data_IF_213138408830
#
_entry.id   IF_213138408830
#
_cell.length_a   1.000
_cell.length_b   1.000
_cell.length_c   1.000
_cell.angle_alpha   90.00
_cell.angle_beta   90.00
_cell.angle_gamma   90.00
#
_symmetry.space_group_name_H-M   'P 1'
#
loop_
_entity.id
_entity.type
_entity.pdbx_description
1 polymer ?
#
# COMPACT_ATOMS: atom_id res chain seq x y z
N UNK A 1 -7.37 1.25 3.98
CA UNK A 1 -6.42 1.38 4.06
C UNK A 1 -5.35 2.01 3.88
N UNK A 2 -4.93 3.34 4.62
CA UNK A 2 -4.56 4.65 4.25
C UNK A 2 -2.91 4.41 4.88
N UNK A 3 -2.52 5.60 4.79
CA UNK A 3 -0.17 5.96 4.92
C UNK A 3 -0.62 6.20 6.19
N UNK A 4 0.73 5.96 6.58
CA UNK A 4 1.10 6.54 8.11
C UNK A 4 0.73 8.17 8.39
N UNK A 5 0.53 8.92 7.22
CA UNK A 5 0.47 10.05 7.39
C UNK A 5 -1.33 10.38 7.81
N UNK A 6 -1.83 9.65 7.64
CA UNK A 6 -3.53 9.45 7.78
C UNK A 6 -3.86 9.20 9.37
N UNK A 7 -2.45 8.87 10.58
CA UNK A 7 -2.39 8.29 11.52
C UNK A 7 -2.88 9.73 12.21
N UNK A 8 -4.35 10.05 12.39
CA UNK A 8 -4.46 11.61 12.98
C UNK A 8 -5.96 11.29 13.49
N UNK A 9 -6.25 11.25 14.72
CA UNK A 9 -7.37 11.47 16.02
C UNK A 9 -8.62 11.82 15.04
N UNK A 10 -8.71 13.04 14.48
CA UNK A 10 -9.90 13.33 13.83
C UNK A 10 -9.84 12.65 12.79
N UNK A 11 -9.24 11.99 11.77
CA UNK A 11 -8.95 11.36 10.28
C UNK A 11 -9.84 10.32 10.93
N UNK A 12 -9.43 9.67 12.47
CA UNK A 12 -9.79 8.40 12.42
C UNK A 12 -11.65 8.60 13.04
N UNK A 13 -11.34 9.25 13.43
CA UNK A 13 -12.92 9.61 14.06
C UNK A 13 -13.96 9.81 12.89
N UNK A 14 -13.37 10.63 11.96
CA UNK A 14 -14.31 10.87 10.64
C UNK A 14 -14.43 9.84 9.59
N UNK A 15 -13.47 8.58 9.85
CA UNK A 15 -13.48 7.36 9.19
C UNK A 15 -14.64 6.33 10.01
N UNK A 16 -14.58 6.57 11.29
CA UNK A 16 -15.49 5.50 11.91
C UNK A 16 -16.88 6.18 12.05
N UNK A 17 -17.31 7.08 12.05
CA UNK A 17 -18.41 7.96 12.01
C UNK A 17 -18.96 7.55 10.81
N UNK A 18 -18.04 7.42 9.46
CA UNK A 18 -18.97 6.91 8.34
C UNK A 18 -18.83 5.11 7.95
N UNK A 19 -18.75 4.74 9.33
CA UNK A 19 -18.72 3.18 9.10
C UNK A 19 -18.04 2.66 8.01
N UNK A 20 -16.66 2.86 8.03
CA UNK A 20 -15.87 2.42 7.03
C UNK A 20 -14.81 1.90 8.01
N UNK A 21 -14.47 0.49 7.53
CA UNK A 21 -13.18 -0.14 7.91
C UNK A 21 -11.96 0.48 7.61
N UNK A 22 -11.17 0.86 8.18
CA UNK A 22 -10.06 0.97 8.07
C UNK A 22 -8.31 0.15 8.55
N UNK A 23 -6.93 0.98 8.07
CA UNK A 23 -5.90 0.16 8.42
C UNK A 23 -4.78 1.23 8.24
N UNK A 24 -4.56 1.36 8.95
CA UNK A 24 -3.76 2.40 8.73
C UNK A 24 -1.96 2.39 10.19
N UNK A 25 -0.64 2.13 9.72
CA UNK A 25 0.45 2.13 10.43
C UNK A 25 0.50 3.09 11.12
N UNK A 26 1.31 2.78 12.26
CA UNK A 26 1.53 3.84 13.61
C UNK A 26 3.20 4.47 13.31
N UNK A 27 3.32 5.65 12.93
CA UNK A 27 4.35 6.01 12.98
C UNK A 27 5.49 6.00 13.81
N UNK A 28 5.05 6.05 15.57
CA UNK A 28 6.04 5.42 16.28
C UNK A 28 5.23 5.63 17.43
N UNK A 29 5.28 4.98 18.98
CA UNK A 29 4.30 5.47 19.62
C UNK A 29 4.91 4.38 21.42
N UNK A 30 5.29 5.27 21.91
CA UNK A 30 5.94 4.51 23.48
C UNK A 30 4.92 3.95 23.94
N UNK A 31 3.52 4.42 23.85
CA UNK A 31 2.44 3.84 24.81
C UNK A 31 2.20 2.53 24.00
N UNK A 32 2.35 2.20 22.84
CA UNK A 32 2.17 1.22 21.94
C UNK A 32 3.39 0.15 22.36
N UNK A 33 4.31 0.77 22.87
CA UNK A 33 5.35 0.06 23.47
C UNK A 33 4.75 -0.75 25.24
N UNK A 34 4.49 0.17 25.69
CA UNK A 34 4.19 -0.28 26.74
C UNK A 34 2.45 -0.73 27.12
N UNK A 35 1.79 -0.84 25.43
CA UNK A 35 0.61 -2.31 25.10
C UNK A 35 1.18 -3.61 24.99
N UNK A 36 2.56 -3.64 24.46
CA UNK A 36 3.08 -5.10 24.46
C UNK A 36 2.70 -6.07 25.78
N UNK A 37 2.71 -5.68 26.52
CA UNK A 37 2.59 -6.69 27.92
C UNK A 37 0.98 -7.04 28.47
N UNK A 38 0.25 -6.51 27.28
CA UNK A 38 -1.48 -7.19 27.30
C UNK A 38 -1.83 -7.37 26.11
N UNK A 39 -1.06 -8.42 25.42
CA UNK A 39 -0.78 -8.43 23.64
C UNK A 39 -1.34 -9.86 24.40
N UNK A 40 -2.47 -10.39 23.78
CA UNK A 40 -2.94 -11.82 23.11
C UNK A 40 -1.68 -12.33 22.05
N UNK A 41 -0.78 -13.00 22.62
CA UNK A 41 0.49 -13.99 21.39
C UNK A 41 -0.36 -14.80 20.78
N UNK A 42 0.37 -14.88 19.54
CA UNK A 42 0.28 -15.68 18.04
C UNK A 42 1.11 -17.00 19.09
N UNK A 43 0.36 -18.69 19.60
CA UNK A 43 1.36 -19.75 19.74
C UNK A 43 2.67 -19.83 18.76
N UNK A 44 2.46 -19.51 17.53
CA UNK A 44 3.58 -19.86 16.44
C UNK A 44 4.51 -19.05 15.79
N UNK A 45 3.91 -17.63 16.14
CA UNK A 45 4.24 -16.60 15.60
C UNK A 45 4.01 -15.29 16.49
N UNK A 46 5.38 -14.64 15.89
CA UNK A 46 5.56 -13.51 16.85
C UNK A 46 5.22 -12.22 16.43
N UNK A 47 3.54 -12.22 16.59
CA UNK A 47 2.39 -11.43 16.12
C UNK A 47 1.82 -11.20 17.92
N UNK A 48 1.26 -10.19 17.70
CA UNK A 48 0.17 -9.64 19.02
C UNK A 48 -0.79 -8.71 17.87
N UNK A 49 -1.91 -8.16 19.19
CA UNK A 49 -2.84 -8.07 19.07
C UNK A 49 -3.64 -7.67 20.37
N UNK A 50 -3.59 -6.53 20.61
CA UNK A 50 -4.27 -5.40 22.38
C UNK A 50 -5.68 -4.60 21.29
N UNK A 51 -6.32 -5.44 21.87
CA UNK A 51 -7.94 -5.14 21.41
C UNK A 51 -8.77 -4.13 22.26
N UNK A 52 -9.44 -3.61 21.57
CA UNK A 52 -10.19 -2.43 22.33
C UNK A 52 -10.04 -1.35 23.13
N UNK A 53 -9.11 -0.42 22.60
CA UNK A 53 -8.19 0.54 22.98
C UNK A 53 -9.33 1.68 22.72
N UNK A 54 -9.10 2.31 23.03
CA UNK A 54 -10.06 3.69 22.84
C UNK A 54 -9.59 4.58 22.77
N UNK A 55 -9.72 5.25 21.23
CA UNK A 55 -9.58 6.58 20.89
C UNK A 55 -10.28 7.73 21.07
N UNK A 56 -9.95 8.64 21.21
CA UNK A 56 -10.41 9.74 21.83
C UNK A 56 -10.06 11.07 20.66
N UNK A 57 -10.83 12.58 20.32
CA UNK A 57 -11.01 13.72 19.64
C UNK A 57 -11.05 14.52 21.06
N UNK A 58 -10.24 15.36 21.01
CA UNK A 58 -10.26 16.75 22.40
C UNK A 58 -10.43 16.00 23.38
N UNK A 59 -9.64 14.53 24.41
CA UNK A 59 -10.56 14.06 25.63
C UNK A 59 -11.14 13.51 25.87
N UNK A 60 -12.38 13.17 24.97
CA UNK A 60 -13.50 12.43 24.46
C UNK A 60 -13.07 10.98 23.82
N UNK A 61 -14.01 9.96 24.87
CA UNK A 61 -13.59 9.00 23.39
C UNK A 61 -14.68 9.23 23.05
N UNK A 62 -13.97 8.32 21.33
CA UNK A 62 -14.77 8.55 20.06
C UNK A 62 -14.81 7.10 19.28
N UNK A 63 -14.25 6.10 19.92
CA UNK A 63 -14.15 4.67 19.43
C UNK A 63 -13.26 3.76 19.87
N UNK A 64 -13.23 2.64 20.00
CA UNK A 64 -12.65 1.89 19.89
C UNK A 64 -11.63 0.81 18.72
N UNK A 65 -10.61 1.06 18.93
CA UNK A 65 -9.50 0.39 17.81
C UNK A 65 -9.00 -0.63 17.99
N UNK A 66 -8.13 -1.84 17.60
CA UNK A 66 -7.78 -3.06 17.17
C UNK A 66 -6.31 -2.52 17.49
N UNK A 67 -4.68 -2.69 18.21
CA UNK A 67 -3.64 -2.52 17.67
C UNK A 67 -3.14 -4.00 17.40
N UNK A 68 -2.14 -3.65 16.11
CA UNK A 68 -1.43 -4.93 16.01
C UNK A 68 -0.01 -4.72 16.09
N UNK A 69 0.64 -5.94 16.32
CA UNK A 69 1.97 -5.84 16.38
C UNK A 69 2.82 -7.13 15.29
N UNK A 70 3.90 -6.62 14.89
CA UNK A 70 4.48 -7.88 13.74
C UNK A 70 5.79 -6.65 13.81
N UNK A 71 6.71 -8.35 13.58
CA UNK A 71 8.17 -8.07 13.65
C UNK A 71 8.26 -7.01 12.57
N UNK A 72 9.00 -6.37 12.98
CA UNK A 72 9.77 -5.27 11.69
C UNK A 72 10.40 -6.19 11.13
N UNK A 73 10.09 -5.50 9.25
CA UNK A 73 11.56 -6.24 8.45
C UNK A 73 12.71 -5.01 8.42
N UNK A 74 12.69 -4.00 9.15
CA UNK A 74 13.43 -3.01 9.12
C UNK A 74 14.73 -3.20 10.19
N UNK A 75 16.01 -2.56 9.56
CA UNK A 75 17.11 -3.26 10.46
C UNK A 75 16.92 -1.75 11.65
N UNK A 76 16.61 -2.33 12.77
CA UNK A 76 16.40 -1.69 14.18
C UNK A 76 15.37 -1.30 14.72
N UNK A 77 13.97 -1.43 14.04
CA UNK A 77 12.65 -1.67 15.25
C UNK A 77 12.06 -3.10 15.37
N UNK A 78 11.98 -2.99 16.88
CA UNK A 78 12.21 -4.71 17.11
C UNK A 78 10.33 -4.88 16.94
N UNK A 79 9.29 -4.29 16.21
CA UNK A 79 8.05 -4.29 15.98
C UNK A 79 7.24 -2.96 15.20
N UNK A 80 6.77 -3.58 14.15
CA UNK A 80 5.69 -2.57 13.26
C UNK A 80 4.75 -3.30 13.83
N UNK A 81 3.51 -1.64 14.04
CA UNK A 81 2.46 -1.30 14.60
C UNK A 81 1.33 -0.39 13.54
N UNK A 82 0.30 -1.44 13.61
CA UNK A 82 -0.99 -1.32 12.81
C UNK A 82 -2.21 -1.18 13.72
N UNK A 83 -3.11 -0.09 13.52
CA UNK A 83 -4.52 -0.03 14.05
C UNK A 83 -5.36 -0.18 12.69
N UNK A 84 -6.24 -1.00 13.64
CA UNK A 84 -7.55 -0.87 12.41
C UNK A 84 -8.97 -0.84 13.68
N UNK A 85 -10.13 -0.26 13.20
CA UNK A 85 -11.61 -0.47 13.81
C UNK A 85 -12.30 -1.70 13.73
N UNK A 86 -11.83 -2.35 13.13
CA UNK A 86 -12.31 -3.76 12.87
C UNK A 86 -12.48 -4.60 14.48
N UNK A 87 -13.81 -5.19 14.76
CA UNK A 87 -13.85 -5.90 15.34
C UNK A 87 -13.60 -7.54 15.67
N UNK A 88 -13.18 -8.07 16.76
CA UNK A 88 -12.70 -9.45 16.92
C UNK A 88 -11.72 -9.51 16.03
N UNK A 89 -11.04 -8.89 16.29
CA UNK A 89 -9.26 -9.68 15.57
C UNK A 89 -8.37 -10.21 16.25
N UNK A 90 -8.34 -11.33 15.65
CA UNK A 90 -7.41 -12.76 16.26
C UNK A 90 -6.23 -11.92 16.17
N UNK A 91 -4.98 -13.05 16.47
CA UNK A 91 -3.73 -13.27 16.54
C UNK A 91 -3.24 -14.08 15.17
N UNK A 92 -3.82 -14.22 14.67
CA UNK A 92 -4.08 -15.30 13.50
C UNK A 92 -4.41 -14.40 12.17
N UNK A 93 -5.06 -13.18 12.18
CA UNK A 93 -5.52 -12.21 11.20
C UNK A 93 -4.79 -11.46 10.76
N UNK A 94 -4.13 -11.23 11.71
CA UNK A 94 -2.87 -9.89 11.64
C UNK A 94 -1.92 -10.03 10.33
N UNK A 95 -1.47 -11.25 9.86
CA UNK A 95 -0.81 -11.37 8.93
C UNK A 95 -1.22 -10.68 7.33
N UNK A 96 -2.64 -11.82 7.38
CA UNK A 96 -3.56 -11.42 6.57
C UNK A 96 -4.06 -9.93 6.32
N UNK A 97 -4.11 -9.60 7.08
CA UNK A 97 -4.82 -7.78 7.13
C UNK A 97 -3.28 -7.40 6.58
N UNK A 98 -2.29 -7.23 7.69
CA UNK A 98 -0.88 -6.92 6.71
C UNK A 98 -0.48 -7.22 5.39
N UNK A 99 -0.36 -8.05 5.00
CA UNK A 99 -0.30 -8.73 3.71
C UNK A 99 -1.40 -8.16 2.78
N UNK A 100 -2.55 -7.41 3.24
CA UNK A 100 -3.07 -6.83 2.05
C UNK A 100 -2.52 -5.76 2.56
N UNK A 101 -2.53 -4.90 3.06
CA UNK A 101 -1.82 -3.24 3.37
C UNK A 101 -0.30 -3.66 2.57
N UNK A 102 0.37 -4.73 2.18
CA UNK A 102 1.57 -4.97 1.43
C UNK A 102 1.19 -4.80 -0.38
N UNK A 103 0.19 -4.68 -0.58
CA UNK A 103 -0.59 -4.69 -1.92
C UNK A 103 -0.45 -3.05 -1.71
N UNK A 104 -0.38 -2.18 -1.20
CA UNK A 104 -0.63 -0.96 -1.27
C UNK A 104 0.78 -0.45 -1.63
N UNK A 105 1.97 -1.22 -1.17
CA UNK A 105 3.88 -1.13 -1.94
C UNK A 105 3.67 -1.41 -3.37
N UNK A 106 2.91 -2.61 -3.52
CA UNK A 106 2.91 -2.81 -5.10
C UNK A 106 2.14 -2.22 -6.31
N UNK A 107 1.25 -0.63 -5.34
CA UNK A 107 0.06 0.21 -6.20
C UNK A 107 1.42 1.26 -6.45
N UNK A 108 2.09 1.59 -5.35
CA UNK A 108 3.35 2.90 -5.41
C UNK A 108 3.93 2.55 -6.17
N UNK A 109 4.57 1.57 -6.26
CA UNK A 109 5.29 0.84 -7.42
C UNK A 109 4.99 1.16 -8.76
N UNK A 110 3.87 0.30 -8.66
CA UNK A 110 2.91 0.23 -10.09
C UNK A 110 3.28 2.12 -10.77
N UNK A 111 3.01 2.91 -9.53
CA UNK A 111 2.44 4.06 -9.87
C UNK A 111 3.83 4.81 -10.31
N UNK A 112 5.02 4.46 -9.92
CA UNK A 112 6.26 4.60 -10.48
C UNK A 112 6.68 4.18 -11.96
N UNK A 113 6.40 3.03 -11.94
CA UNK A 113 6.64 2.51 -13.37
C UNK A 113 5.40 3.21 -14.59
N UNK A 114 4.33 3.35 -13.94
CA UNK A 114 3.40 4.38 -14.90
C UNK A 114 3.75 5.80 -15.50
N UNK A 115 4.67 6.40 -14.18
CA UNK A 115 5.56 7.77 -14.38
C UNK A 115 6.32 7.93 -15.50
N UNK A 116 6.91 6.55 -16.16
CA UNK A 116 7.76 6.32 -17.15
C UNK A 116 7.27 6.40 -18.77
N UNK A 117 6.09 6.59 -18.50
CA UNK A 117 5.21 6.67 -19.29
C UNK A 117 4.28 7.76 -19.68
N UNK A 118 4.93 8.53 -18.39
CA UNK A 118 4.18 9.98 -18.18
C UNK A 118 5.38 10.55 -19.49
N UNK A 119 4.51 11.56 -20.67
CA UNK A 119 5.76 12.94 -20.90
C UNK A 119 5.70 13.91 -20.03
N UNK A 120 7.01 14.78 -20.17
CA UNK A 120 7.34 15.64 -19.92
C UNK A 120 6.44 16.78 -20.31
N UNK A 121 5.39 17.28 -19.62
CA UNK A 121 4.69 18.55 -20.51
C UNK A 121 4.94 19.78 -19.46
N UNK A 122 4.53 20.55 -20.24
CA UNK A 122 4.31 22.50 -19.85
C UNK A 122 3.28 22.83 -19.45
N UNK A 123 2.28 21.96 -20.00
CA UNK A 123 0.50 22.42 -19.85
C UNK A 123 0.26 22.48 -18.64
N UNK A 124 -0.95 23.22 -18.16
CA UNK A 124 -1.10 23.34 -17.07
C UNK A 124 -2.96 22.98 -17.26
N UNK A 125 -3.45 22.81 -18.42
CA UNK A 125 -4.78 22.18 -18.71
C UNK A 125 -4.91 20.71 -18.21
N UNK A 126 -6.12 21.06 -17.03
CA UNK A 126 -6.48 19.72 -16.39
C UNK A 126 -6.28 18.35 -17.28
N UNK A 127 -7.33 18.62 -18.91
CA UNK A 127 -8.03 17.93 -19.49
C UNK A 127 -6.46 16.67 -20.31
N UNK A 128 -5.21 18.12 -20.63
CA UNK A 128 -4.38 17.39 -21.45
C UNK A 128 -3.53 16.69 -20.04
N UNK A 129 -3.54 16.89 -19.09
CA UNK A 129 -3.24 16.43 -17.81
C UNK A 129 -3.65 14.64 -17.12
N UNK A 130 -4.71 14.88 -17.47
CA UNK A 130 -5.40 14.09 -17.00
C UNK A 130 -5.54 12.98 -18.24
N UNK A 131 -5.66 13.30 -19.81
CA UNK A 131 -5.39 12.42 -20.83
C UNK A 131 -4.07 11.67 -20.88
N UNK A 132 -3.07 12.59 -20.24
CA UNK A 132 -2.01 12.14 -20.11
C UNK A 132 -1.70 11.27 -19.41
N UNK A 133 -2.10 11.06 -18.22
CA UNK A 133 -2.42 10.27 -17.27
C UNK A 133 -2.79 8.58 -17.51
N UNK A 134 -4.42 8.96 -17.99
CA UNK A 134 -4.80 7.27 -18.17
C UNK A 134 -4.39 7.32 -19.26
N UNK A 135 -3.47 7.86 -20.28
CA UNK A 135 -2.58 7.06 -21.62
C UNK A 135 -1.30 6.52 -21.13
N UNK A 136 -0.69 7.08 -20.18
CA UNK A 136 0.13 6.42 -19.30
C UNK A 136 -0.37 5.20 -18.58
N UNK A 137 -1.06 4.93 -18.56
CA UNK A 137 -2.05 4.19 -17.48
C UNK A 137 -2.11 2.67 -18.82
N UNK A 138 -2.75 3.32 -19.84
CA UNK A 138 -2.92 2.11 -20.62
C UNK A 138 -1.54 1.38 -21.38
N UNK A 139 -0.59 2.71 -21.71
CA UNK A 139 0.81 1.95 -22.23
C UNK A 139 1.38 1.12 -21.25
N UNK A 140 1.21 1.65 -19.82
CA UNK A 140 1.62 0.83 -18.61
C UNK A 140 1.27 -0.68 -18.80
N UNK A 141 -0.26 -0.92 -19.15
CA UNK A 141 -1.16 -2.47 -19.00
C UNK A 141 -0.81 -2.72 -20.27
N UNK A 142 -0.44 -2.41 -21.22
CA UNK A 142 -0.20 -3.20 -22.86
C UNK A 142 1.24 -3.42 -22.25
N UNK A 143 2.52 -2.85 -21.63
CA UNK A 143 3.61 -2.99 -21.24
C UNK A 143 3.32 -4.58 -20.40
N UNK A 144 2.38 -4.41 -19.18
CA UNK A 144 2.66 -5.39 -18.23
C UNK A 144 2.30 -7.10 -19.24
N UNK A 145 1.07 -6.89 -20.08
CA UNK A 145 0.63 -7.83 -20.36
C UNK A 145 1.27 -8.40 -22.00
N UNK A 146 2.48 -7.67 -22.56
CA UNK A 146 3.37 -8.13 -22.74
C UNK A 146 4.40 -8.94 -22.46
N UNK A 147 4.74 -8.26 -21.62
CA UNK A 147 5.72 -8.71 -20.51
C UNK A 147 5.59 -10.28 -19.69
N UNK A 148 4.02 -10.03 -19.71
CA UNK A 148 3.54 -11.66 -19.37
C UNK A 148 3.11 -12.39 -20.24
N UNK A 149 3.11 -11.90 -21.26
CA UNK A 149 3.07 -12.89 -22.62
C UNK A 149 4.52 -13.34 -22.52
N UNK A 150 5.75 -12.46 -22.78
CA UNK A 150 6.97 -13.13 -22.89
C UNK A 150 7.22 -14.47 -21.76
N UNK A 151 6.83 -13.91 -20.11
CA UNK A 151 7.33 -14.51 -19.18
C UNK A 151 6.43 -16.58 -19.68
N UNK A 152 5.04 -16.15 -20.18
CA UNK A 152 4.93 -17.35 -20.41
C UNK A 152 5.30 -18.52 -21.50
N UNK A 153 5.97 -17.77 -22.50
CA UNK A 153 6.47 -18.06 -23.60
C UNK A 153 7.76 -19.02 -23.06
N UNK A 154 8.83 -18.19 -22.19
CA UNK A 154 9.88 -18.32 -21.59
C UNK A 154 10.02 -19.75 -20.42
N UNK A 155 8.86 -19.51 -19.97
CA UNK A 155 8.42 -20.41 -18.97
C UNK A 155 8.76 -19.90 -17.34
N UNK A 156 8.86 -18.46 -17.35
CA UNK A 156 9.62 -17.44 -16.12
C UNK A 156 7.31 -17.75 -15.26
N UNK A 157 7.73 -17.37 -14.15
CA UNK A 157 7.40 -17.15 -13.23
C UNK A 157 7.44 -15.61 -13.63
N UNK A 158 5.28 -15.00 -13.19
CA UNK A 158 4.76 -14.18 -13.65
C UNK A 158 5.32 -12.78 -12.62
N UNK A 159 5.06 -13.59 -11.52
CA UNK A 159 5.86 -12.27 -10.58
C UNK A 159 7.17 -12.08 -10.17
N UNK A 160 7.64 -12.53 -11.20
CA UNK A 160 9.59 -12.11 -11.43
C UNK A 160 9.31 -10.54 -11.96
N UNK A 161 10.49 -10.19 -11.74
CA UNK A 161 11.54 -9.07 -12.58
C UNK A 161 10.81 -8.96 -14.47
N UNK A 162 10.33 -8.26 -14.43
CA UNK A 162 10.13 -7.92 -16.39
C UNK A 162 11.23 -7.91 -17.08
N UNK A 163 10.81 -9.04 -18.09
CA UNK A 163 11.92 -9.48 -19.18
C UNK A 163 12.01 -8.61 -19.93
N UNK A 164 10.96 -7.87 -20.02
CA UNK A 164 10.95 -6.69 -21.23
C UNK A 164 10.98 -5.32 -20.53
N UNK A 165 12.00 -4.85 -19.71
CA UNK A 165 11.79 -3.33 -19.22
C UNK A 165 10.88 -1.84 -19.86
N UNK A 166 10.29 -1.34 -18.84
CA UNK A 166 9.53 -0.31 -19.53
C UNK A 166 10.02 0.64 -20.45
N UNK A 167 11.42 0.63 -20.09
CA UNK A 167 12.49 1.52 -21.47
C UNK A 167 12.27 0.81 -22.47
N UNK A 168 12.71 -0.25 -22.59
CA UNK A 168 12.50 -0.95 -24.17
C UNK A 168 11.06 -1.04 -24.51
N UNK A 169 9.93 -1.27 -24.02
CA UNK A 169 8.83 -1.18 -24.35
C UNK A 169 8.91 0.27 -24.49
N UNK A 170 9.24 1.42 -24.22
CA UNK A 170 9.00 2.85 -25.17
C UNK A 170 9.73 2.84 -26.01
N UNK A 171 11.39 2.69 -26.21
CA UNK A 171 11.81 2.01 -27.47
C UNK A 171 11.06 1.62 -28.55
N UNK A 172 10.73 0.45 -28.49
CA UNK A 172 10.00 -0.02 -29.19
C UNK A 172 8.55 0.81 -30.21
N UNK A 173 8.10 1.01 -29.09
CA UNK A 173 6.97 1.95 -29.53
C UNK A 173 7.15 3.29 -29.75
N UNK A 174 8.37 3.55 -29.88
CA UNK A 174 8.88 4.96 -30.01
C UNK A 174 9.10 4.68 -31.61
N UNK A 175 9.93 3.33 -32.06
CA UNK A 175 10.52 3.30 -33.42
C UNK A 175 8.68 2.95 -34.30
N UNK A 176 7.59 2.34 -34.02
CA UNK A 176 6.68 2.04 -33.84
C UNK A 176 5.40 3.73 -34.74
N UNK A 177 5.89 4.50 -33.18
CA UNK A 177 4.69 5.65 -33.94
C UNK A 177 5.68 7.11 -34.41
N UNK A 178 6.81 6.55 -34.05
CA UNK A 178 7.68 7.83 -35.17
C UNK A 178 7.52 7.49 -36.41
N UNK A 179 7.28 7.78 -37.62
CA UNK A 179 7.45 7.54 -39.16
C UNK A 179 8.40 7.90 -38.92
N UNK A 180 9.47 6.97 -39.70
CA UNK A 180 10.90 7.18 -40.55
C UNK A 180 10.70 8.77 -41.15
N UNK A 181 11.25 9.74 -40.45
CA UNK A 181 11.55 11.19 -41.02
C UNK A 181 12.50 11.26 -42.27
#
# INVERSE_FOLDING_TARGET
MADREFDGHDVLHTLDSHDLIYLIPKREYEAALEGVEKVEDHPIADVGVEPDVEVGVDGEVSHEVNFMYLPSTEEGGDYAVFLTNRDDVAPEDVRGLCNRYSRRWEIENEYKQIKKFLPTMASTDYRVRCFNFLFACLLYNVWRLADYLLKLEIGKPIRDEPVLTAGEAIELLACFLVPYG
#
